data_IF_851955542256
#
_entry.id   IF_851955542256
#
_cell.length_a   1.000
_cell.length_b   1.000
_cell.length_c   1.000
_cell.angle_alpha   90.00
_cell.angle_beta   90.00
_cell.angle_gamma   90.00
#
_symmetry.space_group_name_H-M   'P 1'
#
loop_
_entity.id
_entity.type
_entity.pdbx_description
1 polymer ?
#
# COMPACT_ATOMS: atom_id res chain seq x y z
N UNK A 1 -7.31 -10.74 6.01
CA UNK A 1 -7.93 -11.11 4.73
C UNK A 1 -7.44 -10.36 3.66
N UNK A 2 -7.16 -11.47 2.32
CA UNK A 2 -6.29 -11.26 1.64
C UNK A 2 -6.79 -11.64 0.14
N UNK A 3 -6.87 -10.33 -0.87
CA UNK A 3 -7.60 -10.12 -1.93
C UNK A 3 -6.77 -10.04 -2.99
N UNK A 4 -7.00 -11.32 -3.79
CA UNK A 4 -5.62 -11.97 -5.04
C UNK A 4 -5.15 -13.02 -4.32
N UNK A 5 -4.41 -12.87 -3.24
CA UNK A 5 -3.65 -13.71 -2.70
C UNK A 5 -1.92 -13.89 -3.38
N UNK A 6 -1.46 -12.29 -3.70
CA UNK A 6 -0.55 -12.52 -3.79
C UNK A 6 0.70 -13.16 -3.15
N UNK A 7 1.94 -14.09 -3.15
CA UNK A 7 2.48 -14.46 -2.82
C UNK A 7 3.46 -13.64 -1.38
N UNK A 8 4.02 -12.64 -2.04
CA UNK A 8 4.38 -11.74 -0.81
C UNK A 8 3.56 -11.64 0.32
N UNK A 9 2.28 -11.21 0.31
CA UNK A 9 0.99 -10.91 1.37
C UNK A 9 0.94 -12.31 1.93
N UNK A 10 1.07 -13.46 1.22
CA UNK A 10 1.06 -14.51 1.70
C UNK A 10 1.95 -15.07 2.80
N UNK A 11 3.26 -15.31 2.47
CA UNK A 11 3.80 -15.16 2.92
C UNK A 11 4.25 -14.76 4.10
N UNK A 12 4.06 -13.45 3.83
CA UNK A 12 3.95 -11.95 5.36
C UNK A 12 2.95 -12.75 6.35
N UNK A 13 1.97 -13.22 6.16
CA UNK A 13 0.80 -13.50 6.76
C UNK A 13 1.45 -14.64 7.48
N UNK A 14 2.11 -15.60 6.95
CA UNK A 14 2.55 -17.00 7.30
C UNK A 14 3.88 -16.64 8.92
N UNK A 15 4.09 -15.80 8.16
CA UNK A 15 5.51 -15.46 8.74
C UNK A 15 4.87 -14.69 10.01
N UNK A 16 4.00 -14.19 9.89
CA UNK A 16 3.30 -13.44 11.08
C UNK A 16 2.60 -14.49 11.90
N UNK A 17 2.33 -15.60 11.38
CA UNK A 17 1.72 -17.04 12.61
C UNK A 17 -0.19 -16.95 12.32
N UNK A 18 -0.33 -15.98 11.08
CA UNK A 18 -1.42 -16.32 10.88
C UNK A 18 -2.11 -17.38 9.56
N UNK A 19 -1.26 -18.54 8.96
CA UNK A 19 -1.26 -19.00 8.28
C UNK A 19 -2.99 -19.80 7.94
N UNK A 20 -3.10 -19.97 8.77
CA UNK A 20 -4.79 -21.01 9.35
C UNK A 20 -5.94 -19.71 9.39
N UNK A 21 -5.64 -18.62 9.60
CA UNK A 21 -6.65 -17.38 9.74
C UNK A 21 -6.83 -16.25 8.74
N UNK A 22 -6.27 -16.96 7.49
CA UNK A 22 -5.81 -16.16 6.17
C UNK A 22 -7.47 -16.03 5.50
N UNK A 23 -8.49 -15.15 5.37
CA UNK A 23 -9.50 -15.39 4.52
C UNK A 23 -9.34 -14.67 3.37
N UNK A 24 -9.36 -15.93 2.38
CA UNK A 24 -9.09 -15.36 0.68
C UNK A 24 -10.23 -14.60 0.36
N UNK A 25 -10.18 -13.84 -0.63
CA UNK A 25 -11.01 -12.91 -1.02
C UNK A 25 -10.72 -12.93 -2.53
N UNK A 26 -11.61 -13.09 -3.36
CA UNK A 26 -11.65 -13.36 -4.78
C UNK A 26 -12.59 -12.04 -5.04
N UNK A 27 -12.08 -11.13 -5.91
CA UNK A 27 -12.69 -10.43 -6.74
C UNK A 27 -12.95 -10.14 -8.51
N UNK A 28 -13.71 -10.21 -9.31
CA UNK A 28 -13.90 -10.71 -10.85
C UNK A 28 -14.70 -8.84 -11.20
N UNK A 29 -14.23 -7.67 -11.90
CA UNK A 29 -14.92 -7.55 -12.71
C UNK A 29 -16.12 -7.44 -13.43
N UNK A 30 -16.97 -7.23 -13.33
CA UNK A 30 -18.39 -7.26 -13.97
C UNK A 30 -18.09 -7.16 -15.25
N UNK A 31 -18.40 -8.75 -16.21
CA UNK A 31 -18.58 -8.14 -17.92
C UNK A 31 -19.13 -7.40 -18.31
N UNK A 32 -20.34 -7.02 -17.60
CA UNK A 32 -21.17 -6.11 -18.52
C UNK A 32 -20.21 -4.45 -18.40
N UNK A 33 -19.58 -4.71 -17.21
CA UNK A 33 -18.36 -3.46 -17.47
C UNK A 33 -17.55 -3.22 -18.16
N UNK A 34 -17.05 -4.20 -18.69
CA UNK A 34 -15.81 -4.57 -19.72
C UNK A 34 -16.41 -4.19 -21.32
N UNK A 35 -17.65 -4.61 -21.59
CA UNK A 35 -18.90 -4.83 -22.68
C UNK A 35 -19.12 -3.43 -22.64
N UNK A 36 -19.38 -2.12 -22.20
CA UNK A 36 -19.92 -1.23 -21.77
C UNK A 36 -18.42 -0.34 -21.88
N UNK A 37 -17.52 -0.70 -21.42
CA UNK A 37 -16.34 0.40 -21.54
C UNK A 37 -15.84 -0.02 -23.33
N UNK A 38 -16.14 -0.85 -23.80
CA UNK A 38 -15.53 -1.25 -25.43
C UNK A 38 -16.84 -0.22 -26.00
N UNK A 39 -18.53 0.03 -25.48
CA UNK A 39 -18.74 0.51 -26.22
C UNK A 39 -18.52 2.09 -26.05
N UNK A 40 -17.25 2.63 -25.51
CA UNK A 40 -17.57 3.78 -25.34
C UNK A 40 -17.97 5.05 -24.05
N UNK A 41 -18.28 4.54 -23.52
CA UNK A 41 -18.67 4.42 -22.14
C UNK A 41 -17.97 4.97 -21.02
N UNK A 42 -17.97 5.97 -20.43
CA UNK A 42 -16.97 6.35 -19.64
C UNK A 42 -16.34 5.55 -18.49
N UNK A 43 -15.29 5.44 -18.71
CA UNK A 43 -14.56 5.01 -17.66
C UNK A 43 -13.54 5.56 -16.87
N UNK A 44 -14.29 5.42 -15.60
CA UNK A 44 -14.05 6.65 -14.51
C UNK A 44 -13.13 5.96 -13.45
N UNK A 45 -12.47 6.73 -12.75
CA UNK A 45 -11.62 6.32 -11.39
C UNK A 45 -12.49 5.22 -10.23
N UNK A 46 -12.31 3.85 -10.14
CA UNK A 46 -12.49 3.52 -8.98
C UNK A 46 -12.23 3.53 -8.00
N UNK A 47 -12.90 4.33 -7.03
CA UNK A 47 -12.51 4.23 -5.56
C UNK A 47 -12.02 2.70 -4.88
N UNK A 48 -10.92 2.15 -5.33
CA UNK A 48 -10.48 0.41 -4.28
C UNK A 48 -10.42 0.83 -3.12
N UNK A 49 -10.18 1.88 -2.54
CA UNK A 49 -10.03 1.78 -0.92
C UNK A 49 -11.43 1.89 -0.25
N UNK A 50 -12.32 2.77 -1.09
CA UNK A 50 -13.28 2.24 -0.52
C UNK A 50 -14.35 1.28 -0.41
N UNK A 51 -13.93 0.68 -1.75
CA UNK A 51 -14.51 -0.90 -1.74
C UNK A 51 -14.30 -1.82 -0.82
N UNK A 52 -12.60 -1.39 -0.33
CA UNK A 52 -11.68 -2.00 0.47
C UNK A 52 -12.50 -2.15 2.27
N UNK A 53 -13.07 -1.12 1.90
CA UNK A 53 -13.58 -0.40 3.21
C UNK A 53 -14.63 -1.60 3.31
N UNK A 54 -16.03 -1.06 2.75
CA UNK A 54 -16.81 -1.88 2.98
C UNK A 54 -16.94 -3.26 2.80
N UNK A 55 -16.11 -4.26 1.89
CA UNK A 55 -15.40 -5.18 1.62
C UNK A 55 -15.30 -6.04 3.19
N UNK A 56 -13.97 -5.09 3.69
CA UNK A 56 -13.12 -5.34 5.05
C UNK A 56 -14.05 -5.89 6.03
N UNK A 57 -15.01 -4.78 6.02
CA UNK A 57 -16.32 -4.29 6.80
C UNK A 57 -17.45 -6.13 6.52
N UNK A 58 -17.58 -6.17 5.74
CA UNK A 58 -18.41 -7.03 5.97
C UNK A 58 -18.14 -8.55 6.72
N UNK A 59 -16.38 -8.54 5.69
CA UNK A 59 -16.05 -9.94 6.34
C UNK A 59 -15.86 -9.79 7.94
N UNK A 60 -15.41 -8.40 8.90
CA UNK A 60 -15.27 -8.34 10.20
C UNK A 60 -16.67 -8.67 10.52
N UNK A 61 -17.51 -8.40 9.87
CA UNK A 61 -19.12 -8.71 10.55
C UNK A 61 -19.12 -10.03 10.33
N UNK A 62 -19.50 -10.94 9.13
CA UNK A 62 -18.92 -12.53 8.78
C UNK A 62 -18.48 -13.24 10.04
N UNK A 63 -17.44 -12.40 10.64
CA UNK A 63 -16.31 -13.12 11.46
C UNK A 63 -16.28 -12.91 12.38
N UNK A 64 -16.89 -12.30 13.30
CA UNK A 64 -16.99 -11.81 14.47
C UNK A 64 -15.78 -11.06 14.94
N UNK A 65 -15.11 -10.04 14.30
CA UNK A 65 -13.95 -9.25 14.36
C UNK A 65 -14.24 -7.70 14.81
N UNK A 66 -13.40 -7.41 15.90
CA UNK A 66 -13.71 -6.22 16.91
C UNK A 66 -12.83 -5.15 15.69
N UNK A 67 -12.19 -5.21 14.58
CA UNK A 67 -11.13 -4.62 14.34
C UNK A 67 -10.51 -4.55 13.06
N UNK A 68 -10.92 -3.60 12.37
CA UNK A 68 -10.66 -3.83 10.76
C UNK A 68 -8.92 -2.90 10.75
N UNK A 69 -7.86 -3.18 10.60
CA UNK A 69 -6.97 -2.28 10.71
C UNK A 69 -5.94 -1.58 9.26
N UNK A 70 -5.86 -0.71 8.72
CA UNK A 70 -5.47 -0.44 7.78
C UNK A 70 -3.91 0.09 7.99
N UNK A 71 -3.49 0.65 7.00
CA UNK A 71 -1.68 1.30 6.82
C UNK A 71 -1.17 2.20 6.33
N UNK A 72 -2.56 3.39 6.19
CA UNK A 72 -2.51 4.49 5.91
C UNK A 72 -1.50 5.56 6.52
N UNK A 73 -0.34 6.16 6.58
CA UNK A 73 0.21 6.96 6.92
C UNK A 73 0.01 8.22 7.00
N UNK A 74 1.04 9.10 7.54
CA UNK A 74 0.49 10.96 7.71
C UNK A 74 0.81 11.63 6.34
N UNK A 75 0.77 10.75 5.46
CA UNK A 75 0.87 11.57 4.46
C UNK A 75 -0.05 11.33 2.94
N UNK A 76 -0.94 10.70 3.80
CA UNK A 76 -2.01 10.14 3.12
C UNK A 76 -3.24 11.05 3.30
N UNK A 77 -3.10 12.10 3.74
CA UNK A 77 -4.01 13.57 4.30
C UNK A 77 -3.37 14.26 3.43
N UNK A 78 -1.87 14.47 2.87
CA UNK A 78 -1.56 15.11 1.78
C UNK A 78 -1.93 15.40 0.30
N UNK A 79 -2.55 17.29 0.35
CA UNK A 79 -2.72 17.11 -1.08
C UNK A 79 -2.24 17.21 -1.93
N UNK A 80 -1.92 16.55 -3.01
CA UNK A 80 -0.89 16.10 -4.42
C UNK A 80 -1.13 17.63 -5.68
N UNK A 81 -1.88 18.53 -5.18
CA UNK A 81 -1.72 20.14 -5.96
C UNK A 81 -1.58 21.08 -5.08
N UNK A 82 -0.81 21.89 -5.44
CA UNK A 82 -0.65 22.72 -4.41
C UNK A 82 -1.73 24.10 -4.80
N UNK A 83 -2.15 24.31 -3.82
CA UNK A 83 -3.36 25.18 -3.70
C UNK A 83 -4.73 24.98 -4.12
N UNK A 84 -4.28 23.62 -4.52
CA UNK A 84 -6.27 23.42 -4.07
C UNK A 84 -6.54 21.84 -2.85
N UNK A 85 -7.48 21.97 -2.79
CA UNK A 85 -7.85 21.07 -1.36
C UNK A 85 -8.01 19.66 -2.25
N UNK A 86 -7.73 19.01 -3.55
CA UNK A 86 -8.13 18.02 -4.33
C UNK A 86 -6.88 16.84 -3.99
N UNK A 87 -7.18 16.23 -2.60
CA UNK A 87 -6.52 14.88 -2.57
C UNK A 87 -7.34 13.90 -3.56
N UNK A 88 -6.04 13.68 -4.73
CA UNK A 88 -6.44 12.42 -5.41
C UNK A 88 -7.10 11.15 -5.01
N UNK A 89 -6.72 11.16 -3.73
CA UNK A 89 -7.63 9.50 -3.05
C UNK A 89 -8.01 9.85 -1.60
N UNK A 90 -9.42 10.71 -1.86
CA UNK A 90 -9.87 10.80 -0.47
C UNK A 90 -10.24 9.49 -0.13
N UNK A 91 -10.70 8.34 -0.30
CA UNK A 91 -10.47 7.16 0.48
C UNK A 91 -9.40 6.59 1.44
N UNK A 92 -8.33 7.52 1.16
CA UNK A 92 -7.41 7.32 2.40
C UNK A 92 -7.12 7.79 3.31
N UNK A 93 -7.74 9.13 3.33
CA UNK A 93 -7.51 10.04 4.19
C UNK A 93 -8.12 9.61 6.00
N UNK A 94 -7.67 10.67 6.67
CA UNK A 94 -8.34 10.96 7.59
C UNK A 94 -9.92 11.19 7.95
N UNK A 95 -10.48 12.20 7.19
CA UNK A 95 -11.53 12.45 7.07
C UNK A 95 -12.77 11.42 6.38
N UNK A 96 -11.82 10.33 5.18
CA UNK A 96 -12.53 9.22 4.73
C UNK A 96 -12.71 8.26 6.15
N UNK A 97 -11.86 7.70 6.71
CA UNK A 97 -11.98 7.02 7.72
C UNK A 97 -12.94 7.50 8.64
N UNK A 98 -13.10 8.88 9.44
CA UNK A 98 -14.26 9.35 10.26
C UNK A 98 -15.30 9.31 9.68
N UNK A 99 -15.86 9.51 8.21
CA UNK A 99 -16.91 9.42 7.56
C UNK A 99 -17.14 8.28 7.69
N UNK A 100 -16.48 6.97 6.83
CA UNK A 100 -16.74 5.51 6.78
C UNK A 100 -17.40 4.75 8.57
N UNK A 101 -16.49 5.81 9.54
CA UNK A 101 -17.26 5.38 11.13
C UNK A 101 -18.50 5.76 11.38
N UNK A 102 -18.54 6.99 11.03
CA UNK A 102 -19.89 7.72 11.53
C UNK A 102 -21.01 6.76 10.63
N UNK A 103 -20.65 6.56 9.05
CA UNK A 103 -21.67 6.11 8.17
C UNK A 103 -22.18 4.23 9.03
N UNK A 104 -20.90 3.97 9.42
CA UNK A 104 -21.22 2.31 9.93
C UNK A 104 -21.76 2.40 10.96
N UNK A 105 -21.15 3.03 12.10
CA UNK A 105 -22.05 4.01 13.20
C UNK A 105 -23.65 3.88 13.18
N UNK A 106 -23.92 4.48 12.08
CA UNK A 106 -25.18 5.21 11.95
C UNK A 106 -26.03 4.27 10.87
N UNK A 107 -25.96 3.36 10.23
CA UNK A 107 -26.54 2.49 9.37
C UNK A 107 -26.36 0.86 9.52
N UNK A 108 -25.18 0.81 9.57
CA UNK A 108 -24.91 -1.03 9.76
C UNK A 108 -24.88 -1.66 11.24
N UNK A 109 -24.72 -0.33 12.00
CA UNK A 109 -25.09 -0.62 14.12
C UNK A 109 -24.40 -2.21 14.19
N UNK A 110 -22.91 -2.64 13.87
CA UNK A 110 -21.70 -3.62 14.28
C UNK A 110 -20.57 -2.62 14.99
N UNK A 111 -20.44 -3.62 15.73
CA UNK A 111 -19.37 -3.10 16.81
C UNK A 111 -17.55 -3.43 16.37
N UNK A 112 -17.76 -3.16 14.48
CA UNK A 112 -16.51 -3.37 14.33
C UNK A 112 -15.52 -2.21 13.92
N UNK A 113 -14.84 -1.46 14.46
CA UNK A 113 -13.88 -0.46 14.37
C UNK A 113 -13.21 -0.56 12.82
N UNK A 114 -13.16 0.32 12.16
CA UNK A 114 -12.18 0.47 11.22
C UNK A 114 -11.41 2.22 11.51
N UNK A 115 -9.83 1.54 11.25
CA UNK A 115 -8.85 2.33 12.01
C UNK A 115 -7.52 2.05 11.44
N UNK A 116 -6.51 2.98 11.09
CA UNK A 116 -5.19 2.72 10.66
C UNK A 116 -4.02 3.09 11.49
N UNK A 117 -3.57 2.08 11.64
CA UNK A 117 -2.87 2.48 13.00
C UNK A 117 -1.34 2.81 12.78
N UNK A 118 -0.77 3.22 11.39
CA UNK A 118 0.32 4.13 11.05
C UNK A 118 0.01 5.68 11.26
N UNK A 119 -0.97 5.99 11.15
CA UNK A 119 -1.53 7.53 11.11
C UNK A 119 -0.56 8.77 11.71
N UNK A 120 0.39 8.06 12.59
CA UNK A 120 1.11 9.17 13.75
C UNK A 120 2.31 8.96 12.94
N UNK A 121 2.73 8.08 11.91
CA UNK A 121 3.95 7.73 11.39
C UNK A 121 3.88 8.66 10.20
N UNK A 122 5.47 8.99 9.51
CA UNK A 122 6.27 9.26 8.67
C UNK A 122 6.51 8.17 7.76
N UNK A 123 6.78 8.19 6.65
CA UNK A 123 7.38 7.24 5.84
C UNK A 123 9.24 6.49 6.46
N UNK A 124 9.41 7.54 6.82
CA UNK A 124 10.91 7.36 7.53
C UNK A 124 11.07 6.75 8.81
N UNK A 125 9.60 6.99 9.50
CA UNK A 125 9.67 6.43 10.61
C UNK A 125 9.30 5.07 10.66
N UNK A 126 8.27 4.83 9.65
CA UNK A 126 7.86 3.49 9.25
C UNK A 126 9.07 2.32 8.59
N UNK A 127 9.66 3.08 7.98
CA UNK A 127 11.30 2.11 7.74
C UNK A 127 12.37 1.91 8.39
N UNK A 128 12.18 2.80 9.59
CA UNK A 128 13.46 2.77 10.63
C UNK A 128 12.55 1.10 11.44
N UNK A 129 10.83 1.48 12.23
CA UNK A 129 10.76 0.38 12.56
C UNK A 129 10.76 -0.84 11.63
N UNK A 130 10.25 -0.76 10.42
CA UNK A 130 10.71 -1.79 9.49
C UNK A 130 12.05 -2.81 9.66
N UNK A 131 12.83 -1.81 9.39
CA UNK A 131 14.64 -2.46 9.41
C UNK A 131 14.72 -3.59 10.79
N UNK A 132 14.32 -2.83 11.78
CA UNK A 132 14.15 -4.19 12.57
C UNK A 132 13.83 -5.28 12.76
N UNK A 133 12.39 -5.72 11.45
CA UNK A 133 11.95 -6.74 11.14
C UNK A 133 12.19 -7.51 10.35
N UNK A 134 13.65 -8.38 10.82
CA UNK A 134 14.66 -8.83 9.45
C UNK A 134 13.88 -10.13 8.67
N UNK A 135 12.84 -10.97 9.66
CA UNK A 135 12.01 -11.78 9.46
C UNK A 135 11.01 -11.39 7.95
N UNK A 136 10.81 -10.40 7.89
CA UNK A 136 10.27 -9.81 6.10
C UNK A 136 11.31 -9.40 5.29
N UNK A 137 12.16 -9.11 5.75
CA UNK A 137 13.46 -8.74 4.54
C UNK A 137 13.36 -9.79 2.94
N UNK A 138 13.52 -10.62 3.24
CA UNK A 138 13.29 -11.68 2.14
C UNK A 138 12.38 -11.60 1.16
N UNK A 139 10.66 -11.65 1.87
CA UNK A 139 9.59 -11.56 1.41
C UNK A 139 8.52 -10.72 0.74
N UNK A 140 9.23 -9.06 1.64
CA UNK A 140 8.41 -8.16 1.48
C UNK A 140 8.68 -7.75 -0.48
N UNK A 141 7.08 -7.13 -0.85
CA UNK A 141 7.36 -6.41 -2.16
C UNK A 141 6.37 -5.49 -2.56
N UNK A 142 7.25 -4.55 -2.83
CA UNK A 142 5.92 -3.02 -3.38
C UNK A 142 6.40 -3.55 -5.18
N UNK A 143 7.36 -3.43 -5.55
CA UNK A 143 7.27 -3.37 -7.14
C UNK A 143 6.68 -3.86 -7.89
N UNK A 144 5.77 -2.82 -8.61
CA UNK A 144 4.63 -2.88 -9.79
C UNK A 144 5.33 -3.53 -10.78
N UNK A 145 6.37 -2.93 -11.58
CA UNK A 145 6.60 -4.34 -12.68
C UNK A 145 7.11 -5.97 -12.12
N UNK A 146 8.13 -5.29 -10.92
CA UNK A 146 8.63 -6.85 -10.48
C UNK A 146 6.79 -7.50 -10.27
N UNK A 147 5.99 -7.42 -9.97
CA UNK A 147 4.35 -7.84 -9.65
C UNK A 147 3.81 -8.57 -10.82
N UNK A 148 4.27 -8.42 -12.20
CA UNK A 148 3.81 -8.89 -13.18
C UNK A 148 4.11 -10.10 -13.47
N UNK A 149 5.65 -10.62 -13.01
CA UNK A 149 6.50 -11.90 -13.49
C UNK A 149 5.88 -12.56 -11.99
N UNK A 150 6.36 -14.11 -12.29
CA UNK A 150 6.00 -15.13 -11.14
C UNK A 150 7.08 -15.58 -11.08
N UNK A 151 8.19 -16.18 -10.04
CA UNK A 151 7.62 -15.06 -8.63
C UNK A 151 7.52 -13.80 -8.65
N UNK A 152 7.15 -13.01 -8.02
CA UNK A 152 6.96 -11.34 -7.82
C UNK A 152 8.50 -11.06 -7.19
N UNK A 153 9.39 -10.33 -8.13
CA UNK A 153 10.42 -9.84 -7.95
C UNK A 153 10.91 -8.26 -7.69
N UNK A 154 11.71 -7.75 -6.81
CA UNK A 154 12.66 -6.71 -7.35
C UNK A 154 12.85 -6.43 -8.74
N UNK A 155 12.55 -5.84 -9.62
CA UNK A 155 12.93 -5.30 -11.00
C UNK A 155 14.38 -4.57 -10.76
N UNK A 156 14.31 -3.74 -9.50
CA UNK A 156 15.65 -3.08 -9.63
C UNK A 156 15.82 -1.92 -10.62
N UNK A 157 14.78 -1.68 -11.44
CA UNK A 157 14.93 -0.78 -12.68
C UNK A 157 14.18 0.64 -12.48
N UNK A 158 12.98 0.36 -11.49
CA UNK A 158 11.65 1.69 -11.32
C UNK A 158 11.94 2.38 -10.49
N UNK A 159 11.33 3.26 -10.51
CA UNK A 159 11.56 4.27 -8.73
C UNK A 159 11.16 3.85 -8.00
N UNK A 160 9.99 3.29 -8.07
CA UNK A 160 9.07 2.22 -6.47
C UNK A 160 10.36 1.89 -5.75
N UNK A 161 11.24 0.84 -6.62
CA UNK A 161 12.44 -0.26 -6.17
C UNK A 161 13.55 0.62 -5.79
N UNK A 162 13.54 1.95 -5.94
CA UNK A 162 14.78 3.07 -5.79
C UNK A 162 14.42 3.65 -4.37
N UNK A 163 13.35 4.05 -4.24
CA UNK A 163 12.38 4.77 -3.57
C UNK A 163 12.47 3.98 -2.22
N UNK A 164 12.25 2.82 -2.80
CA UNK A 164 12.44 2.01 -1.12
C UNK A 164 13.90 1.31 -0.60
N UNK A 165 14.90 1.47 -1.77
CA UNK A 165 16.11 1.27 -1.17
C UNK A 165 16.90 2.54 -0.62
N UNK A 166 16.41 3.77 -0.98
CA UNK A 166 16.75 5.18 -0.55
C UNK A 166 16.09 5.04 1.05
N UNK A 167 14.97 4.64 0.89
CA UNK A 167 14.17 5.15 2.56
C UNK A 167 14.74 4.23 3.34
N UNK A 168 15.20 2.98 3.38
CA UNK A 168 15.79 1.71 4.07
C UNK A 168 17.18 2.17 4.76
N UNK A 169 17.79 3.05 3.77
CA UNK A 169 19.76 2.88 3.27
C UNK A 169 20.08 3.54 4.81
N UNK A 170 19.25 4.60 5.41
CA UNK A 170 20.07 4.95 6.85
C UNK A 170 19.61 4.13 8.00
N UNK A 171 19.03 2.71 7.55
CA UNK A 171 18.78 1.79 8.68
C UNK A 171 19.46 0.50 8.17
N UNK A 172 19.63 0.16 7.04
CA UNK A 172 19.95 -1.03 6.67
C UNK A 172 21.59 -0.40 5.88
N UNK A 173 22.46 -0.96 6.16
CA UNK A 173 23.98 -0.83 5.40
C UNK A 173 24.10 -2.01 4.21
N UNK A 174 24.83 -1.52 3.39
CA UNK A 174 24.82 -1.43 1.87
C UNK A 174 24.59 -3.28 1.81
N UNK A 175 25.08 -4.30 2.65
CA UNK A 175 25.15 -5.65 2.44
C UNK A 175 23.74 -6.00 2.35
N UNK A 176 22.97 -5.25 3.58
CA UNK A 176 21.48 -6.13 4.05
C UNK A 176 20.86 -5.49 2.75
N UNK A 177 20.89 -4.04 2.11
CA UNK A 177 20.77 -3.64 1.24
C UNK A 177 20.57 -4.63 -0.18
N UNK A 178 21.86 -4.84 -0.33
CA UNK A 178 22.61 -5.69 -1.54
C UNK A 178 21.59 -7.39 -1.28
N UNK A 179 21.79 -7.75 -0.17
CA UNK A 179 20.98 -8.83 0.23
C UNK A 179 19.41 -8.88 -0.17
N UNK A 180 18.56 -8.09 -0.22
CA UNK A 180 17.42 -7.52 -0.26
C UNK A 180 16.61 -7.59 -2.25
N UNK A 181 18.04 -6.90 -2.44
CA UNK A 181 17.63 -6.15 -3.86
C UNK A 181 18.45 -6.75 -4.90
N UNK A 182 19.31 -7.29 -4.54
CA UNK A 182 20.46 -8.48 -5.27
C UNK A 182 21.43 -7.50 -6.28
N UNK A 183 21.40 -6.19 -6.00
CA UNK A 183 22.47 -5.47 -6.65
C UNK A 183 22.09 -4.51 -5.57
N UNK A 184 23.20 -3.32 -5.88
CA UNK A 184 23.55 -1.72 -5.52
C UNK A 184 22.90 -1.22 -6.29
N UNK A 185 21.84 -0.29 -5.98
CA UNK A 185 21.05 0.83 -6.84
C UNK A 185 21.95 1.87 -7.00
N UNK A 186 22.65 2.36 -5.78
CA UNK A 186 23.24 3.72 -5.94
C UNK A 186 24.48 3.69 -7.06
N UNK A 187 24.82 2.23 -7.42
CA UNK A 187 26.04 2.17 -8.15
C UNK A 187 24.99 2.49 -9.62
N UNK A 188 24.06 2.20 -9.87
CA UNK A 188 23.11 1.97 -11.28
C UNK A 188 22.97 3.43 -11.85
N UNK A 189 23.35 3.43 -13.08
CA UNK A 189 24.32 4.67 -13.86
C UNK A 189 22.51 5.03 -14.44
N UNK A 190 22.01 4.14 -14.82
CA UNK A 190 20.46 3.85 -15.49
C UNK A 190 19.30 4.68 -14.32
N UNK A 191 19.77 4.39 -13.34
CA UNK A 191 19.08 4.99 -11.93
C UNK A 191 19.37 6.20 -12.11
N UNK A 192 20.42 7.10 -12.31
CA UNK A 192 20.86 8.45 -12.17
C UNK A 192 19.77 9.27 -11.94
N UNK A 193 19.56 9.59 -13.25
CA UNK A 193 18.13 10.66 -13.36
C UNK A 193 16.97 10.39 -12.45
N UNK A 194 16.79 9.47 -12.34
CA UNK A 194 15.47 9.28 -11.17
C UNK A 194 15.40 8.92 -10.17
N UNK A 195 16.98 9.42 -9.82
CA UNK A 195 17.29 9.00 -8.03
C UNK A 195 17.28 10.94 -7.71
N UNK A 196 18.21 11.51 -8.61
CA UNK A 196 17.72 12.73 -8.67
C UNK A 196 16.77 13.67 -8.65
N UNK A 197 15.29 12.96 -9.73
CA UNK A 197 14.55 13.44 -9.57
C UNK A 197 13.22 13.06 -7.96
N UNK A 198 13.78 11.91 -7.42
CA UNK A 198 13.46 11.67 -5.74
C UNK A 198 13.57 12.53 -4.76
N UNK A 199 14.93 12.79 -4.81
CA UNK A 199 15.86 13.84 -4.07
C UNK A 199 15.09 15.57 -4.17
N UNK A 200 15.00 15.68 -5.70
CA UNK A 200 14.67 16.85 -5.96
C UNK A 200 13.26 17.13 -5.68
N UNK A 201 12.37 16.74 -5.55
CA UNK A 201 10.83 16.54 -4.96
C UNK A 201 10.25 16.68 -3.98
N UNK A 202 11.77 16.35 -3.10
CA UNK A 202 11.53 16.86 -1.35
C UNK A 202 12.01 18.10 -1.15
N UNK A 203 13.05 18.79 -2.23
CA UNK A 203 12.96 20.18 -1.88
C UNK A 203 11.82 20.96 -1.90
N UNK A 204 10.80 20.83 -3.07
CA UNK A 204 10.03 21.67 -3.57
C UNK A 204 8.78 21.45 -2.26
N UNK A 205 9.03 20.41 -1.27
CA UNK A 205 7.76 20.19 -0.26
C UNK A 205 8.12 20.72 1.07
N UNK A 206 9.28 21.66 1.16
CA UNK A 206 9.45 22.19 2.68
C UNK A 206 9.92 24.08 1.89
N UNK A 207 8.98 24.51 1.77
CA UNK A 207 8.66 25.91 1.98
C UNK A 207 7.41 26.05 2.20
#
# INVERSE_FOLDING_TARGET
MLIGGKQPSVETAKVAGYEDKIIYVTRKIDKELLELNKEGYLNGHTPFSALLAFLSYLIAYLTNKKYITLSNESSANESNVEGENINHQYSKTFEFEQDFRKYVEEYLHTESEYLSLLRPLNELQIAKLFSENEQYHDIFRSCNEGSKKTPWEWCCNCPKCLFVYIILSPFLYKEKLVKIFKEDLFEKESLKKTFIELIRTWRNKTV
#
